data_IF_374713035334
#
_entry.id   IF_374713035334
#
_cell.length_a   1.000
_cell.length_b   1.000
_cell.length_c   1.000
_cell.angle_alpha   90.00
_cell.angle_beta   90.00
_cell.angle_gamma   90.00
#
_symmetry.space_group_name_H-M   'P 1'
#
loop_
_entity.id
_entity.type
_entity.pdbx_description
1 polymer ?
#
# COMPACT_ATOMS: atom_id res chain seq x y z
N UNK A 1 -7.58 31.00 -8.47
CA UNK A 1 -7.12 29.64 -7.88
C UNK A 1 -5.73 29.36 -8.71
N UNK A 2 -4.43 28.88 -8.30
CA UNK A 2 -3.07 28.87 -8.79
C UNK A 2 -2.56 27.72 -9.11
N UNK A 3 -2.98 27.22 -10.60
CA UNK A 3 -2.39 25.78 -11.02
C UNK A 3 -1.20 26.23 -11.19
N UNK A 4 -0.44 25.55 -10.25
CA UNK A 4 0.87 25.63 -9.63
C UNK A 4 1.70 24.03 -10.52
N UNK A 5 0.57 22.57 -10.98
CA UNK A 5 1.97 22.12 -11.06
C UNK A 5 1.61 21.16 -12.44
N UNK A 6 0.19 21.64 -13.26
CA UNK A 6 -0.40 20.61 -14.17
C UNK A 6 0.72 21.28 -15.83
N UNK A 7 1.45 22.71 -15.55
CA UNK A 7 1.89 22.93 -16.52
C UNK A 7 3.54 23.76 -16.46
N UNK A 8 3.85 23.42 -15.25
CA UNK A 8 4.88 24.95 -14.68
C UNK A 8 6.18 23.98 -14.71
N UNK A 9 7.10 24.28 -15.40
CA UNK A 9 8.88 23.83 -15.21
C UNK A 9 9.65 23.92 -14.31
N UNK A 10 10.27 22.79 -13.77
CA UNK A 10 10.18 22.39 -11.90
C UNK A 10 11.75 22.94 -12.15
N UNK A 11 12.43 23.59 -11.37
CA UNK A 11 14.31 24.06 -11.27
C UNK A 11 14.35 23.98 -9.91
N UNK A 12 15.64 22.84 -9.60
CA UNK A 12 16.72 23.07 -8.60
C UNK A 12 17.25 24.28 -8.10
N UNK A 13 17.24 25.13 -7.32
CA UNK A 13 17.89 25.87 -6.78
C UNK A 13 19.17 25.54 -7.05
N UNK A 14 19.82 26.88 -7.99
CA UNK A 14 21.60 26.98 -8.08
C UNK A 14 22.12 26.82 -6.85
N UNK A 15 21.97 27.52 -6.04
CA UNK A 15 23.02 26.86 -4.68
C UNK A 15 22.92 25.81 -4.27
N UNK A 16 21.60 24.95 -4.70
CA UNK A 16 21.72 23.32 -3.88
C UNK A 16 22.60 22.60 -4.62
N UNK A 17 22.99 21.98 -3.50
CA UNK A 17 24.51 21.02 -4.19
C UNK A 17 23.77 19.53 -4.80
N UNK A 18 22.06 19.78 -5.47
CA UNK A 18 21.64 18.72 -5.89
C UNK A 18 21.08 19.45 -7.49
N UNK A 19 21.73 20.79 -7.35
CA UNK A 19 21.60 21.66 -8.87
C UNK A 19 22.35 20.82 -9.98
N UNK A 20 22.97 19.95 -10.15
CA UNK A 20 23.63 19.57 -10.74
C UNK A 20 23.96 18.22 -10.46
N UNK A 21 23.40 16.98 -11.04
CA UNK A 21 23.01 15.82 -10.68
C UNK A 21 24.17 14.90 -11.23
N UNK A 22 25.14 14.12 -10.70
CA UNK A 22 25.81 12.82 -11.24
C UNK A 22 24.92 11.49 -11.44
N UNK A 23 24.70 11.14 -12.09
CA UNK A 23 24.23 9.80 -11.75
C UNK A 23 25.43 8.36 -11.52
N UNK A 24 25.62 8.07 -10.26
CA UNK A 24 26.51 6.76 -10.51
C UNK A 24 25.80 5.61 -10.89
N UNK A 25 25.27 5.02 -11.25
CA UNK A 25 24.50 4.31 -11.58
C UNK A 25 23.29 4.26 -12.86
N UNK A 26 23.70 4.67 -14.05
CA UNK A 26 22.99 4.87 -15.06
C UNK A 26 22.25 3.62 -15.52
N UNK A 27 22.88 2.76 -15.34
CA UNK A 27 22.13 1.04 -15.95
C UNK A 27 20.86 0.82 -14.85
N UNK A 28 20.75 1.76 -13.84
CA UNK A 28 19.96 1.55 -13.14
C UNK A 28 18.15 1.92 -13.51
N UNK A 29 17.40 1.06 -13.72
CA UNK A 29 16.11 1.56 -14.38
C UNK A 29 15.03 2.36 -13.86
N UNK A 30 15.19 2.16 -12.27
CA UNK A 30 14.25 2.77 -11.24
C UNK A 30 14.71 4.38 -11.41
N UNK A 31 13.69 5.09 -11.31
CA UNK A 31 13.55 6.52 -11.37
C UNK A 31 13.60 6.93 -9.84
N UNK A 32 14.27 8.01 -9.31
CA UNK A 32 14.81 8.86 -8.23
C UNK A 32 13.78 9.66 -7.52
N UNK A 33 13.81 9.48 -6.76
CA UNK A 33 12.84 10.96 -5.75
C UNK A 33 13.74 11.75 -5.12
N UNK A 34 13.69 13.27 -6.07
CA UNK A 34 14.00 13.92 -5.28
C UNK A 34 13.06 14.88 -4.48
N UNK A 35 13.39 14.81 -3.45
CA UNK A 35 11.97 15.29 -2.20
C UNK A 35 12.64 16.90 -1.86
N UNK A 36 11.90 17.91 -1.83
CA UNK A 36 12.62 19.29 -1.35
C UNK A 36 11.32 19.97 0.17
N UNK A 37 11.49 20.53 0.81
CA UNK A 37 11.21 21.00 1.74
C UNK A 37 10.58 22.11 1.57
N UNK A 38 11.00 23.24 0.42
CA UNK A 38 10.56 24.18 0.41
C UNK A 38 10.20 24.67 -0.91
N UNK A 39 8.89 24.60 -1.13
CA UNK A 39 8.74 24.77 -3.10
C UNK A 39 8.26 26.20 -2.92
N UNK A 40 8.82 27.08 -3.60
CA UNK A 40 8.59 28.54 -4.08
C UNK A 40 8.43 28.58 -5.69
N UNK A 41 7.09 29.36 -5.92
CA UNK A 41 7.18 29.91 -7.12
C UNK A 41 8.03 31.36 -7.86
N UNK A 42 8.31 30.99 -8.85
CA UNK A 42 9.28 31.94 -9.29
C UNK A 42 8.45 33.54 -9.67
N UNK A 43 9.19 34.66 -9.42
CA UNK A 43 8.71 36.39 -9.72
C UNK A 43 7.77 36.21 -11.00
N UNK A 44 8.45 35.59 -11.97
CA UNK A 44 7.74 35.34 -13.21
C UNK A 44 6.47 34.10 -13.30
N UNK A 45 6.20 33.57 -12.45
CA UNK A 45 5.59 32.11 -12.37
C UNK A 45 5.43 31.58 -13.50
N UNK A 46 6.68 31.66 -14.03
CA UNK A 46 6.99 30.69 -15.35
C UNK A 46 7.12 28.96 -14.41
N UNK A 47 8.31 29.19 -13.45
CA UNK A 47 8.64 27.83 -12.85
C UNK A 47 8.60 27.83 -11.76
N UNK A 48 8.27 26.65 -11.10
CA UNK A 48 8.13 26.36 -9.68
C UNK A 48 9.65 25.69 -9.02
N UNK A 49 10.20 26.35 -7.89
CA UNK A 49 11.51 26.44 -7.77
C UNK A 49 11.49 25.83 -6.18
N UNK A 50 12.78 24.93 -6.45
CA UNK A 50 13.30 23.82 -5.06
C UNK A 50 14.28 23.96 -4.48
N UNK A 51 14.29 24.14 -3.11
CA UNK A 51 15.16 24.54 -2.36
C UNK A 51 15.00 23.30 -1.00
N UNK A 52 16.67 23.50 -0.14
CA UNK A 52 16.56 22.24 0.51
C UNK A 52 16.23 20.86 0.48
N UNK A 53 16.77 20.50 -0.99
CA UNK A 53 16.38 18.67 -1.81
C UNK A 53 17.69 17.80 -1.30
N UNK A 54 16.98 16.76 -1.33
CA UNK A 54 17.36 15.49 -0.62
C UNK A 54 16.81 14.90 -1.79
N UNK A 55 18.15 14.22 -2.57
CA UNK A 55 18.21 13.12 -3.39
C UNK A 55 17.88 11.57 -2.89
N UNK A 56 16.96 10.94 -2.83
CA UNK A 56 16.82 9.37 -2.37
C UNK A 56 17.55 8.52 -3.19
N UNK A 57 18.12 7.46 -2.50
CA UNK A 57 18.54 6.32 -2.85
C UNK A 57 17.45 5.74 -4.61
N UNK A 58 18.00 5.12 -5.26
CA UNK A 58 17.67 4.57 -5.95
C UNK A 58 16.76 2.68 -5.86
N UNK A 59 16.03 3.29 -4.53
CA UNK A 59 15.58 1.82 -4.53
C UNK A 59 14.30 1.33 -5.42
N UNK A 60 14.42 0.26 -5.75
CA UNK A 60 12.82 -0.29 -6.87
C UNK A 60 11.62 0.21 -6.16
N UNK A 61 11.00 0.57 -6.45
CA UNK A 61 9.70 0.98 -6.29
C UNK A 61 9.40 1.94 -5.46
N UNK A 62 10.82 2.58 -4.58
CA UNK A 62 10.59 3.55 -3.78
C UNK A 62 9.92 5.04 -4.35
N UNK A 63 10.28 5.16 -5.74
CA UNK A 63 9.18 6.26 -5.81
C UNK A 63 7.56 6.42 -6.17
N UNK A 64 7.27 5.01 -6.36
CA UNK A 64 5.63 4.88 -5.95
C UNK A 64 5.10 4.42 -4.60
N UNK A 65 6.20 4.02 -3.37
CA UNK A 65 5.55 3.36 -2.57
C UNK A 65 5.79 4.45 -1.57
N UNK A 66 6.63 5.26 -1.87
CA UNK A 66 6.30 6.48 -0.71
C UNK A 66 5.13 7.46 -0.67
N UNK A 67 4.52 7.43 -1.89
CA UNK A 67 3.23 8.51 -2.31
C UNK A 67 2.39 7.88 -1.56
N UNK A 68 2.26 6.14 -1.90
CA UNK A 68 0.97 5.18 -1.59
C UNK A 68 0.90 4.89 -0.14
N UNK A 69 2.49 5.38 0.86
CA UNK A 69 2.13 5.03 2.37
C UNK A 69 1.89 6.43 2.68
N UNK A 70 2.19 7.41 2.14
CA UNK A 70 2.41 8.92 2.95
C UNK A 70 1.18 9.89 2.74
N UNK A 71 0.43 9.22 1.22
CA UNK A 71 -0.49 9.94 0.99
C UNK A 71 -1.92 9.93 1.49
N UNK A 72 -2.71 11.04 1.74
CA UNK A 72 -3.74 11.34 2.37
C UNK A 72 -4.87 10.07 1.54
N UNK A 73 -5.02 10.70 0.30
CA UNK A 73 -5.91 9.52 -0.29
C UNK A 73 -5.18 9.13 -1.27
N UNK A 74 -5.76 7.26 -1.45
CA UNK A 74 -4.68 6.41 -2.27
C UNK A 74 -6.10 5.81 -3.29
N UNK A 75 -6.18 5.79 -4.23
CA UNK A 75 -6.81 4.92 -5.67
C UNK A 75 -5.88 4.18 -6.32
N UNK A 76 -6.20 2.89 -5.86
CA UNK A 76 -5.02 2.02 -6.70
C UNK A 76 -5.61 1.77 -8.33
N UNK A 77 -4.84 1.05 -9.26
CA UNK A 77 -4.63 1.37 -10.41
C UNK A 77 -4.63 -0.42 -10.70
N UNK A 78 -5.49 -0.83 -11.62
CA UNK A 78 -5.32 -2.22 -12.00
C UNK A 78 -5.19 -2.28 -13.67
N UNK A 79 -5.09 -3.57 -14.57
CA UNK A 79 -4.73 -3.46 -15.57
C UNK A 79 -6.27 -3.93 -15.97
N UNK A 80 -6.48 -4.14 -17.46
CA UNK A 80 -7.90 -4.10 -17.98
C UNK A 80 -8.38 -5.76 -17.46
N UNK A 81 -7.81 -6.40 -17.32
CA UNK A 81 -7.87 -8.34 -16.83
C UNK A 81 -7.97 -8.24 -15.40
N UNK A 82 -8.19 -7.38 -14.76
CA UNK A 82 -8.15 -7.29 -13.42
C UNK A 82 -6.88 -7.96 -12.42
N UNK A 83 -6.01 -8.56 -13.52
CA UNK A 83 -5.00 -9.59 -12.79
C UNK A 83 -3.92 -9.32 -11.88
N UNK A 84 -3.52 -7.75 -12.15
CA UNK A 84 -2.21 -7.10 -11.16
C UNK A 84 -2.73 -5.60 -11.08
N UNK A 85 -1.83 -5.03 -10.20
CA UNK A 85 -1.69 -3.72 -9.70
C UNK A 85 -0.87 -3.18 -10.59
N UNK A 86 -1.25 -2.18 -11.43
CA UNK A 86 -0.44 -1.21 -12.37
C UNK A 86 0.11 0.08 -11.49
N UNK A 87 -0.55 0.82 -10.60
CA UNK A 87 -0.31 2.04 -10.37
C UNK A 87 -0.93 2.35 -9.04
N UNK A 88 -1.51 3.65 -9.09
CA UNK A 88 -1.89 4.25 -7.38
C UNK A 88 -2.32 5.27 -8.18
N UNK A 89 -3.33 6.27 -7.74
CA UNK A 89 -3.62 7.91 -7.62
C UNK A 89 -3.76 8.48 -6.36
N UNK A 90 -2.34 9.15 -5.80
CA UNK A 90 -2.36 9.70 -5.02
C UNK A 90 -2.93 11.30 -4.57
N UNK A 91 -3.30 11.93 -3.50
CA UNK A 91 -3.78 13.12 -3.55
C UNK A 91 -4.54 13.37 -2.11
N UNK A 92 -5.22 15.05 -2.26
CA UNK A 92 -6.31 14.87 -1.21
C UNK A 92 -7.53 14.11 -1.26
N UNK A 93 -7.81 13.58 -2.21
CA UNK A 93 -9.15 12.88 -1.95
C UNK A 93 -9.78 13.78 -3.35
N UNK A 94 -11.41 13.36 -3.35
CA UNK A 94 -12.30 14.18 -4.78
C UNK A 94 -13.81 14.20 -3.38
N UNK A 95 -14.77 14.54 -4.04
CA UNK A 95 -15.53 15.45 -3.87
C UNK A 95 -16.41 13.72 -4.14
N UNK A 96 -17.54 13.65 -3.33
CA UNK A 96 -18.49 12.43 -3.64
C UNK A 96 -19.90 12.98 -3.96
N UNK A 97 -20.97 12.92 -4.60
CA UNK A 97 -20.92 11.91 -5.94
C UNK A 97 -20.04 12.45 -6.47
N UNK A 98 -19.68 13.62 -6.98
CA UNK A 98 -19.18 14.64 -8.41
C UNK A 98 -17.87 13.60 -8.83
N UNK A 99 -17.05 13.02 -8.13
CA UNK A 99 -16.11 12.51 -8.26
C UNK A 99 -14.96 13.86 -8.80
N UNK A 100 -15.28 14.84 -8.42
CA UNK A 100 -14.48 15.78 -8.89
C UNK A 100 -13.21 15.54 -7.88
N UNK A 101 -11.86 15.67 -7.99
CA UNK A 101 -10.65 16.14 -7.15
C UNK A 101 -11.16 17.23 -6.38
N UNK A 102 -10.67 17.04 -4.89
CA UNK A 102 -10.60 18.38 -4.14
C UNK A 102 -9.25 19.19 -4.94
N UNK A 103 -7.80 18.33 -5.17
CA UNK A 103 -7.13 19.90 -5.38
C UNK A 103 -6.09 18.75 -6.53
N UNK A 104 -6.78 18.85 -7.80
CA UNK A 104 -6.08 18.49 -8.68
C UNK A 104 -4.65 18.39 -9.01
N UNK A 105 -4.12 19.79 -8.97
CA UNK A 105 -2.80 20.47 -8.66
C UNK A 105 -1.65 19.27 -7.30
N UNK A 106 -2.53 18.86 -6.70
CA UNK A 106 -1.82 18.10 -5.69
C UNK A 106 -2.02 16.46 -6.10
N UNK A 107 -2.51 16.39 -6.67
CA UNK A 107 -2.84 15.01 -6.93
C UNK A 107 -1.41 14.52 -8.41
N UNK A 108 -1.51 12.74 -8.34
CA UNK A 108 0.04 12.29 -8.24
C UNK A 108 -0.50 10.89 -9.12
N UNK A 109 -0.45 11.34 -10.31
CA UNK A 109 -0.98 9.59 -11.03
C UNK A 109 0.66 8.91 -10.98
N UNK A 110 0.61 7.49 -10.19
CA UNK A 110 1.94 6.58 -10.53
C UNK A 110 1.58 5.42 -11.32
N UNK A 111 2.17 4.92 -12.24
CA UNK A 111 2.60 3.62 -12.30
C UNK A 111 3.79 2.92 -11.87
N UNK A 112 3.56 1.41 -11.52
CA UNK A 112 4.47 0.49 -10.53
C UNK A 112 5.45 0.02 -11.54
N UNK A 113 6.70 0.39 -11.13
CA UNK A 113 8.29 -0.17 -11.79
C UNK A 113 8.31 -1.56 -11.34
N UNK A 114 7.25 -1.87 -10.03
CA UNK A 114 7.24 -3.35 -9.58
C UNK A 114 6.20 -4.25 -9.31
N UNK A 115 6.17 -4.94 -9.10
CA UNK A 115 5.19 -6.00 -9.10
C UNK A 115 4.63 -5.84 -7.67
N UNK A 116 3.70 -4.71 -7.71
CA UNK A 116 2.76 -4.96 -6.25
C UNK A 116 1.68 -5.27 -6.03
N UNK A 117 2.11 -6.29 -5.11
CA UNK A 117 0.60 -7.28 -4.36
C UNK A 117 -0.21 -7.11 -3.64
N UNK A 118 -0.86 -7.92 -3.53
CA UNK A 118 -1.94 -7.60 -2.04
C UNK A 118 -0.64 -8.01 -0.99
N UNK A 119 0.00 -8.75 -0.46
CA UNK A 119 1.18 -8.42 0.42
C UNK A 119 1.96 -7.30 0.85
N UNK A 120 1.96 -6.49 -0.53
CA UNK A 120 2.50 -5.33 -0.40
C UNK A 120 1.25 -4.11 0.10
N UNK A 121 0.42 -4.64 -0.46
CA UNK A 121 -0.73 -3.25 0.50
C UNK A 121 -0.95 -3.75 1.88
N UNK A 122 -0.67 -5.09 1.80
CA UNK A 122 -1.06 -5.16 3.77
C UNK A 122 0.43 -4.41 4.32
N UNK A 123 1.22 -4.46 3.87
CA UNK A 123 2.55 -3.89 4.41
C UNK A 123 2.58 -2.32 4.67
N UNK A 124 1.87 -1.73 3.57
CA UNK A 124 1.31 -0.34 3.58
C UNK A 124 0.18 -0.20 4.67
N UNK A 125 -0.64 -0.95 4.61
CA UNK A 125 -1.43 -0.14 5.94
C UNK A 125 -1.04 -0.90 7.09
N UNK A 126 -0.47 -1.48 7.54
CA UNK A 126 0.31 -2.12 8.47
C UNK A 126 1.09 -0.65 9.07
N UNK A 127 1.55 -0.28 8.04
CA UNK A 127 2.73 1.74 8.60
C UNK A 127 1.43 2.16 8.94
N UNK A 128 0.26 2.38 8.00
CA UNK A 128 -0.22 3.28 8.17
C UNK A 128 -0.80 3.54 9.22
N UNK A 129 -1.81 2.47 9.42
CA UNK A 129 -2.44 1.89 11.05
C UNK A 129 -1.24 2.22 12.08
N UNK A 130 -0.20 1.60 11.97
CA UNK A 130 0.63 2.07 13.67
C UNK A 130 0.69 3.39 13.61
N UNK A 131 0.79 4.24 12.63
CA UNK A 131 1.20 5.66 12.30
C UNK A 131 -0.27 6.63 12.82
N UNK A 132 -1.48 6.19 12.72
CA UNK A 132 -3.23 6.66 13.09
C UNK A 132 -3.07 6.15 14.44
N UNK A 133 -2.68 4.80 14.92
CA UNK A 133 -2.82 4.53 16.30
C UNK A 133 -1.90 5.35 17.24
N UNK A 134 -0.35 5.79 16.96
CA UNK A 134 0.31 6.49 17.95
C UNK A 134 -0.01 8.32 17.92
N UNK A 135 -0.50 8.57 17.05
CA UNK A 135 -0.72 9.42 16.77
C UNK A 135 -2.42 10.11 16.72
N UNK A 136 -3.12 9.44 17.58
CA UNK A 136 -4.85 9.43 17.59
C UNK A 136 -4.77 8.80 18.70
N UNK A 137 -4.23 7.78 19.15
CA UNK A 137 -4.21 7.32 20.92
C UNK A 137 -4.55 8.62 21.82
N UNK A 138 -5.45 8.42 22.01
CA UNK A 138 -5.74 9.68 23.38
C UNK A 138 -4.73 8.39 24.96
N UNK A 139 -4.32 9.62 25.39
CA UNK A 139 -3.74 9.34 26.33
C UNK A 139 -4.24 8.56 27.40
N UNK A 140 -4.75 7.59 28.02
CA UNK A 140 -5.49 6.43 28.44
C UNK A 140 -6.39 5.41 28.31
N UNK A 141 -6.28 5.18 26.55
CA UNK A 141 -6.39 4.44 25.89
C UNK A 141 -5.42 3.54 25.60
N UNK A 142 -5.93 1.85 26.44
CA UNK A 142 -4.54 1.07 26.65
C UNK A 142 -3.69 0.39 25.66
N UNK A 143 -4.00 0.86 24.21
CA UNK A 143 -3.80 0.54 23.02
C UNK A 143 -1.77 0.76 22.74
N UNK A 144 -1.55 2.21 23.15
CA UNK A 144 -0.35 2.54 23.49
C UNK A 144 -0.16 3.25 24.79
N UNK A 145 1.33 2.22 25.35
CA UNK A 145 1.44 3.08 26.54
C UNK A 145 2.85 4.12 26.29
N UNK A 146 1.95 5.62 26.60
CA UNK A 146 2.80 6.36 26.69
C UNK A 146 3.70 6.91 27.95
N UNK A 147 4.15 5.74 28.28
CA UNK A 147 5.56 5.93 29.21
C UNK A 147 6.76 5.70 28.17
N UNK A 148 8.11 6.71 28.40
CA UNK A 148 9.10 7.02 27.43
C UNK A 148 9.43 5.23 27.17
N UNK A 149 9.37 4.58 27.72
CA UNK A 149 9.87 2.85 27.21
C UNK A 149 8.48 2.13 26.07
N UNK A 150 7.99 2.74 26.31
CA UNK A 150 6.49 2.49 25.76
C UNK A 150 6.32 2.98 24.05
N UNK A 151 6.44 4.14 24.31
CA UNK A 151 6.36 5.07 23.14
C UNK A 151 7.74 5.03 22.14
N UNK A 152 8.99 4.71 22.71
CA UNK A 152 9.94 3.99 22.09
C UNK A 152 9.95 2.95 21.49
N UNK A 153 9.18 1.80 22.02
CA UNK A 153 9.03 0.37 21.42
C UNK A 153 8.27 0.44 19.94
N UNK A 154 6.71 1.48 20.25
CA UNK A 154 5.90 2.00 19.03
C UNK A 154 6.30 2.57 18.14
N UNK A 155 7.51 3.20 18.18
CA UNK A 155 8.24 3.91 17.48
C UNK A 155 8.79 2.89 16.53
N UNK A 156 10.02 2.27 17.26
CA UNK A 156 10.55 0.66 16.67
C UNK A 156 10.16 0.50 15.83
N UNK A 157 8.87 -0.46 16.27
CA UNK A 157 7.82 -0.92 15.49
C UNK A 157 7.16 -0.30 14.05
N UNK A 158 7.13 1.29 14.20
CA UNK A 158 6.58 1.08 12.75
C UNK A 158 7.95 1.79 12.08
N UNK A 159 9.04 2.20 12.57
CA UNK A 159 10.30 1.95 11.68
C UNK A 159 10.51 0.60 11.22
N UNK A 160 10.46 -0.32 11.94
CA UNK A 160 10.28 -1.68 11.40
C UNK A 160 9.66 -2.09 10.22
N UNK A 161 8.34 -1.63 10.17
CA UNK A 161 7.43 -1.65 9.53
C UNK A 161 7.48 -1.33 8.46
N UNK A 162 8.26 0.44 8.13
CA UNK A 162 8.37 0.85 7.49
C UNK A 162 9.57 0.11 6.54
N UNK A 163 10.77 -0.15 7.37
CA UNK A 163 11.76 -0.71 6.50
C UNK A 163 11.90 -1.78 5.78
N UNK A 164 10.99 -2.81 6.36
CA UNK A 164 10.39 -4.12 6.12
C UNK A 164 9.46 -3.69 4.80
N UNK A 165 8.82 -2.94 4.53
CA UNK A 165 8.13 -2.58 3.10
C UNK A 165 9.12 -2.03 2.22
N UNK A 166 10.21 -0.88 2.97
CA UNK A 166 10.84 -0.03 1.11
C UNK A 166 11.88 -1.33 0.71
N UNK A 167 12.45 -2.09 2.07
CA UNK A 167 13.41 -3.46 1.86
C UNK A 167 13.02 -4.55 1.05
N UNK A 168 12.28 -4.70 0.86
CA UNK A 168 11.42 -5.83 0.10
C UNK A 168 11.67 -5.78 -0.98
N UNK A 169 12.43 -6.87 -1.61
CA UNK A 169 13.03 -6.91 -2.77
C UNK A 169 11.43 -7.42 -3.65
N UNK A 170 11.19 -6.98 -4.79
CA UNK A 170 10.30 -6.85 -5.57
C UNK A 170 10.94 -7.27 -7.21
N UNK A 171 10.16 -8.19 -7.65
CA UNK A 171 9.89 -8.41 -9.43
C UNK A 171 9.34 -6.67 -10.01
N UNK A 172 10.98 -6.24 -10.80
CA UNK A 172 10.84 -5.07 -11.63
C UNK A 172 9.82 -5.62 -13.23
N UNK A 173 8.95 -4.66 -12.86
CA UNK A 173 8.09 -4.30 -14.16
C UNK A 173 7.98 -3.63 -14.70
N UNK A 174 7.74 -3.68 -16.42
CA UNK A 174 7.40 -2.53 -17.02
C UNK A 174 6.49 -2.07 -16.83
N UNK A 175 6.56 -0.40 -16.21
CA UNK A 175 5.05 0.78 -15.72
C UNK A 175 4.01 0.87 -16.66
N UNK A 176 3.33 0.64 -16.47
CA UNK A 176 2.08 1.19 -17.07
C UNK A 176 0.67 1.70 -16.63
N UNK A 177 1.25 3.13 -17.66
CA UNK A 177 0.05 4.12 -17.05
C UNK A 177 -1.37 3.75 -17.24
N UNK A 178 -2.28 3.94 -16.21
CA UNK A 178 -3.65 3.91 -16.24
C UNK A 178 -3.91 4.56 -17.90
N UNK A 179 -5.42 4.09 -18.24
CA UNK A 179 -5.84 4.51 -19.72
C UNK A 179 -6.25 5.56 -19.51
N UNK A 180 -7.01 6.19 -18.04
CA UNK A 180 -7.89 7.19 -17.62
C UNK A 180 -7.09 7.63 -16.48
N UNK A 181 -6.43 8.95 -16.29
CA UNK A 181 -5.30 9.78 -15.29
C UNK A 181 -5.93 10.58 -14.90
N UNK A 182 -5.70 10.98 -13.21
CA UNK A 182 -6.56 11.73 -12.91
C UNK A 182 -7.30 12.28 -12.67
N UNK A 183 -8.21 10.72 -12.24
CA UNK A 183 -9.80 10.32 -12.59
C UNK A 183 -9.94 9.99 -11.26
N UNK A 184 -10.29 10.33 -10.23
CA UNK A 184 -10.93 9.80 -9.20
C UNK A 184 -11.93 8.51 -9.50
N UNK A 185 -12.26 7.67 -8.23
CA UNK A 185 -13.57 7.21 -8.31
C UNK A 185 -13.51 6.36 -9.60
N UNK A 186 -12.49 5.51 -10.07
CA UNK A 186 -12.68 4.73 -11.16
C UNK A 186 -13.12 3.42 -10.94
N UNK A 187 -12.54 2.40 -9.87
CA UNK A 187 -12.80 1.59 -9.84
C UNK A 187 -13.96 0.97 -8.99
N UNK A 188 -14.58 0.35 -9.99
CA UNK A 188 -15.95 -0.39 -9.88
C UNK A 188 -16.28 -0.98 -7.99
N UNK A 189 -17.60 -0.29 -7.81
CA UNK A 189 -17.66 -0.71 -6.48
C UNK A 189 -17.68 -2.40 -5.72
N UNK A 190 -18.49 -3.77 -6.57
CA UNK A 190 -17.92 -4.43 -6.37
C UNK A 190 -16.55 -5.23 -6.15
N UNK A 191 -15.62 -4.58 -7.01
CA UNK A 191 -14.35 -4.57 -7.13
C UNK A 191 -13.19 -4.42 -5.63
N UNK A 192 -13.72 -3.29 -5.12
CA UNK A 192 -13.22 -2.97 -3.72
C UNK A 192 -12.92 -3.96 -2.68
N UNK A 193 -12.05 -3.90 -2.43
CA UNK A 193 -11.87 -4.69 -0.97
C UNK A 193 -11.91 -3.92 0.03
N UNK A 194 -12.81 -3.72 1.36
CA UNK A 194 -11.87 -2.50 1.94
C UNK A 194 -11.65 -3.31 2.95
N UNK A 195 -10.46 -2.50 3.86
CA UNK A 195 -9.56 -2.52 4.34
C UNK A 195 -10.57 -2.90 5.95
N UNK A 196 -10.43 -3.95 6.51
CA UNK A 196 -11.06 -4.24 7.77
C UNK A 196 -10.06 -4.55 9.29
N UNK A 197 -10.50 -3.43 10.07
CA UNK A 197 -8.95 -4.06 11.45
C UNK A 197 -10.56 -4.34 11.94
N UNK A 198 -10.70 -5.68 12.72
CA UNK A 198 -11.03 -6.11 13.75
C UNK A 198 -10.43 -5.31 15.31
N UNK A 199 -10.75 -5.29 16.28
CA UNK A 199 -10.27 -5.17 17.58
C UNK A 199 -9.93 -3.66 17.71
N UNK A 200 -9.94 -2.82 16.60
CA UNK A 200 -9.43 -1.70 17.06
C UNK A 200 -10.19 -0.83 15.94
N UNK A 201 -11.22 -0.01 16.22
CA UNK A 201 -12.08 1.12 15.81
C UNK A 201 -10.94 2.08 15.39
N UNK A 202 -10.85 2.14 13.89
CA UNK A 202 -9.84 3.18 12.90
C UNK A 202 -11.25 4.63 13.45
N UNK A 203 -10.32 5.61 13.99
CA UNK A 203 -10.72 6.67 14.26
C UNK A 203 -11.53 7.21 12.75
N UNK A 204 -12.84 7.74 13.17
CA UNK A 204 -13.81 8.50 12.03
C UNK A 204 -12.45 9.54 11.04
N UNK A 205 -11.52 9.83 11.82
CA UNK A 205 -10.65 11.24 11.09
C UNK A 205 -9.34 10.71 11.39
N UNK A 206 -9.04 9.53 10.73
CA UNK A 206 -8.10 8.42 10.17
C UNK A 206 -6.76 9.65 9.51
N UNK A 207 -5.58 9.96 9.71
CA UNK A 207 -4.75 11.11 9.31
C UNK A 207 -4.06 10.50 8.01
N UNK A 208 -4.33 8.81 8.09
CA UNK A 208 -3.75 8.28 6.98
C UNK A 208 -4.88 7.13 6.78
N UNK A 209 -5.94 7.12 6.10
CA UNK A 209 -7.20 6.05 6.46
C UNK A 209 -6.08 4.93 5.56
N UNK A 210 -6.95 3.51 6.32
CA UNK A 210 -6.00 2.78 5.48
C UNK A 210 -7.05 2.27 3.73
N UNK A 211 -5.61 1.82 3.16
CA UNK A 211 -6.24 1.63 1.57
C UNK A 211 -6.90 0.45 1.42
N UNK A 212 -7.90 0.33 0.85
CA UNK A 212 -8.74 -0.87 -0.12
C UNK A 212 -8.05 -1.33 -0.80
N UNK A 213 -8.39 -2.53 -1.01
CA UNK A 213 -7.68 -3.14 -2.27
C UNK A 213 -8.62 -3.50 -3.60
N UNK A 214 -8.03 -4.04 -4.20
CA UNK A 214 -8.97 -4.99 -5.12
C UNK A 214 -8.87 -6.65 -5.81
N UNK A 215 -10.11 -6.77 -5.72
CA UNK A 215 -10.32 -8.21 -5.85
C UNK A 215 -9.46 -8.14 -7.53
N UNK A 216 -8.53 -9.18 -7.36
CA UNK A 216 -7.93 -9.54 -8.83
C UNK A 216 -8.33 -10.92 -8.86
N UNK A 217 -8.57 -10.80 -10.71
CA UNK A 217 -8.55 -12.33 -10.99
C UNK A 217 -8.02 -13.65 -10.71
N UNK A 218 -8.21 -14.31 -10.45
CA UNK A 218 -6.89 -15.50 -9.65
C UNK A 218 -6.54 -16.14 -10.44
N UNK A 219 -4.96 -16.37 -10.48
CA UNK A 219 -4.49 -17.36 -10.68
C UNK A 219 -3.90 -18.26 -10.09
N UNK A 220 -3.49 -19.23 -10.58
CA UNK A 220 -2.90 -20.95 -10.02
C UNK A 220 -1.86 -20.38 -8.69
N UNK A 221 -1.32 -19.49 -9.61
CA UNK A 221 -0.10 -19.20 -8.69
C UNK A 221 -0.59 -18.35 -7.04
N UNK A 222 -1.34 -17.43 -7.60
CA UNK A 222 -1.79 -16.65 -6.26
C UNK A 222 -2.91 -17.40 -5.84
N UNK A 223 -3.75 -18.52 -6.00
CA UNK A 223 -4.21 -19.14 -5.35
C UNK A 223 -2.94 -20.19 -4.08
N UNK A 224 -2.65 -20.71 -5.05
CA UNK A 224 -1.46 -21.87 -4.38
C UNK A 224 -0.77 -21.19 -3.19
N UNK A 225 -0.83 -19.39 -3.38
CA UNK A 225 0.11 -18.48 -2.55
C UNK A 225 -0.70 -18.32 -1.72
N UNK A 226 -2.41 -18.25 -2.04
CA UNK A 226 -2.89 -17.97 -0.74
C UNK A 226 -3.36 -18.77 0.13
N UNK A 227 -3.34 -19.92 -0.62
CA UNK A 227 -4.33 -21.57 0.08
C UNK A 227 -2.93 -21.66 1.43
N UNK A 228 -1.78 -21.55 1.04
CA UNK A 228 -0.44 -21.94 2.14
C UNK A 228 -0.61 -20.49 2.97
N UNK A 229 -0.76 -19.42 2.76
CA UNK A 229 -1.07 -18.28 3.94
C UNK A 229 -1.77 -19.06 4.87
N UNK A 230 -3.11 -19.18 4.62
CA UNK A 230 -4.34 -20.15 5.07
C UNK A 230 -3.79 -20.50 6.09
N UNK A 231 -3.33 -21.84 5.50
CA UNK A 231 -2.41 -22.83 6.15
C UNK A 231 -1.37 -22.63 7.37
N UNK A 232 -0.71 -21.56 7.55
CA UNK A 232 -0.19 -20.92 8.43
C UNK A 232 -0.47 -19.94 8.89
N UNK A 233 -1.50 -19.70 8.64
CA UNK A 233 -2.67 -18.29 9.78
C UNK A 233 -3.47 -19.26 10.68
N UNK A 234 -3.69 -20.59 10.14
CA UNK A 234 -4.62 -21.36 10.86
C UNK A 234 -3.55 -21.65 11.91
N UNK A 235 -2.26 -22.64 11.91
CA UNK A 235 -1.28 -22.72 12.73
C UNK A 235 -1.29 -21.86 13.76
N UNK A 236 -0.84 -20.92 13.46
CA UNK A 236 -0.33 -19.48 14.22
C UNK A 236 -1.77 -19.28 15.09
N UNK A 237 -2.86 -18.77 14.62
CA UNK A 237 -3.85 -18.69 14.96
C UNK A 237 -4.61 -19.37 16.61
N UNK A 238 -4.10 -20.54 16.78
CA UNK A 238 -4.15 -21.96 16.91
C UNK A 238 -3.24 -22.03 18.04
N UNK A 239 -2.01 -21.91 17.79
CA UNK A 239 -0.62 -21.48 18.79
C UNK A 239 -0.38 -19.89 19.80
N UNK A 240 -1.88 -20.17 20.55
CA UNK A 240 -1.80 -19.05 21.58
C UNK A 240 -0.61 -18.53 22.48
N UNK A 241 0.34 -19.31 22.27
CA UNK A 241 1.54 -19.59 23.44
C UNK A 241 2.82 -18.48 22.87
N UNK A 242 2.67 -17.96 21.36
CA UNK A 242 3.91 -17.53 21.17
C UNK A 242 3.98 -16.27 21.87
N UNK A 243 4.93 -15.48 22.37
CA UNK A 243 5.31 -14.44 22.90
C UNK A 243 5.13 -13.19 21.87
N UNK A 244 5.21 -13.08 21.06
CA UNK A 244 5.47 -12.52 19.65
C UNK A 244 3.94 -12.41 18.94
N UNK A 245 2.83 -13.13 19.25
CA UNK A 245 1.70 -12.95 18.98
C UNK A 245 1.31 -10.97 19.04
N UNK A 246 1.49 -10.96 20.35
CA UNK A 246 0.86 -9.00 20.76
C UNK A 246 1.57 -8.44 19.73
N UNK A 247 2.79 -8.68 19.04
CA UNK A 247 3.76 -7.82 18.48
C UNK A 247 3.67 -7.83 16.90
N UNK A 248 2.67 -8.40 16.09
CA UNK A 248 2.38 -8.87 14.91
C UNK A 248 0.78 -8.79 14.32
N UNK A 249 0.31 -7.59 13.95
CA UNK A 249 -0.60 -7.22 13.01
C UNK A 249 -0.68 -8.64 11.91
N UNK A 250 -1.93 -9.19 12.24
CA UNK A 250 -2.07 -10.61 11.17
C UNK A 250 -2.98 -10.53 10.06
N UNK A 251 -3.24 -11.01 9.00
CA UNK A 251 -3.83 -10.46 8.18
C UNK A 251 -4.69 -11.98 7.57
N UNK A 252 -6.20 -12.17 7.32
CA UNK A 252 -6.66 -13.04 6.83
C UNK A 252 -6.46 -13.14 5.17
N UNK A 253 -5.44 -13.95 4.59
CA UNK A 253 -5.58 -13.50 3.22
C UNK A 253 -6.50 -14.01 2.37
N UNK A 254 -7.59 -14.68 2.73
CA UNK A 254 -8.76 -14.92 1.97
C UNK A 254 -10.15 -13.45 1.95
N UNK A 255 -10.13 -12.74 3.56
CA UNK A 255 -10.99 -11.57 3.96
C UNK A 255 -10.75 -10.32 4.14
N UNK A 256 -8.95 -10.38 3.79
CA UNK A 256 -8.51 -9.09 4.26
C UNK A 256 -8.91 -8.33 5.75
N UNK A 257 -9.48 -9.30 6.29
CA UNK A 257 -9.49 -8.85 7.89
C UNK A 257 -8.14 -8.54 8.99
N UNK A 258 -7.90 -7.32 8.96
CA UNK A 258 -6.60 -7.38 9.82
C UNK A 258 -6.77 -7.29 11.37
N UNK A 259 -5.82 -8.24 12.09
CA UNK A 259 -6.08 -8.09 13.56
C UNK A 259 -4.97 -8.49 14.36
N UNK A 260 -4.58 -7.89 15.86
CA UNK A 260 -3.74 -8.02 16.77
C UNK A 260 -3.88 -9.10 17.73
N UNK A 261 -5.19 -9.63 17.38
CA UNK A 261 -5.96 -10.92 18.73
C UNK A 261 -5.71 -11.77 17.85
N UNK A 262 -4.63 -12.66 18.69
CA UNK A 262 -5.03 -14.35 18.14
C UNK A 262 -6.56 -14.93 18.33
N UNK A 263 -7.02 -14.31 19.27
CA UNK A 263 -8.38 -14.75 19.63
C UNK A 263 -9.66 -14.19 18.79
N UNK A 264 -9.51 -13.17 18.12
CA UNK A 264 -10.23 -12.61 17.11
C UNK A 264 -10.09 -13.37 15.63
N UNK A 265 -8.55 -13.37 15.55
CA UNK A 265 -8.55 -14.22 14.22
C UNK A 265 -9.21 -15.37 14.02
N UNK A 266 -8.98 -16.15 15.44
CA UNK A 266 -9.72 -17.52 15.70
C UNK A 266 -11.15 -17.13 15.33
N UNK A 267 -11.97 -16.14 15.60
CA UNK A 267 -13.24 -16.01 15.57
C UNK A 267 -13.69 -15.95 14.34
N UNK A 268 -12.70 -14.67 13.72
CA UNK A 268 -12.94 -14.96 12.06
C UNK A 268 -12.85 -15.49 11.49
N UNK A 269 -11.80 -17.00 11.16
CA UNK A 269 -11.56 -18.27 10.73
C UNK A 269 -13.11 -19.16 11.21
N UNK A 270 -13.67 -18.77 12.27
CA UNK A 270 -14.92 -19.72 12.75
C UNK A 270 -16.04 -19.17 11.99
N UNK A 271 -15.80 -18.27 11.38
CA UNK A 271 -17.20 -17.04 11.16
C UNK A 271 -17.57 -17.93 9.51
N UNK A 272 -19.01 -17.82 9.57
CA UNK A 272 -19.48 -18.44 8.44
C UNK A 272 -19.12 -17.70 7.18
N UNK A 273 -19.23 -16.66 7.10
CA UNK A 273 -18.67 -15.37 5.99
C UNK A 273 -16.96 -15.94 5.66
N UNK A 274 -16.50 -16.36 6.83
CA UNK A 274 -14.87 -16.63 6.15
C UNK A 274 -15.32 -18.25 5.80
N UNK A 275 -15.58 -19.23 5.92
CA UNK A 275 -15.34 -20.67 5.97
C UNK A 275 -15.80 -20.46 4.58
N UNK A 276 -16.88 -19.72 4.34
CA UNK A 276 -17.51 -19.97 2.65
C UNK A 276 -16.62 -19.76 1.88
N UNK A 277 -15.75 -18.39 1.85
CA UNK A 277 -15.03 -17.57 1.17
C UNK A 277 -13.57 -18.80 0.94
N UNK A 278 -13.19 -19.17 1.92
CA UNK A 278 -12.37 -20.14 2.30
C UNK A 278 -12.46 -21.50 1.13
N UNK A 279 -13.78 -22.42 1.57
CA UNK A 279 -13.97 -23.08 0.63
C UNK A 279 -14.61 -22.77 -1.17
N UNK A 280 -14.71 -21.60 -1.19
CA UNK A 280 -14.52 -21.25 -2.85
C UNK A 280 -13.13 -21.19 -3.68
N UNK A 281 -12.10 -20.54 -2.51
CA UNK A 281 -11.16 -20.20 -2.96
C UNK A 281 -10.51 -21.60 -3.11
N UNK A 282 -10.56 -22.92 -2.01
CA UNK A 282 -9.95 -24.02 -2.58
C UNK A 282 -11.11 -24.73 -3.60
N UNK A 283 -12.37 -24.45 -4.31
CA UNK A 283 -13.02 -25.01 -5.14
C UNK A 283 -12.20 -24.45 -6.42
N UNK A 284 -11.80 -23.20 -6.19
CA UNK A 284 -11.16 -22.25 -7.66
C UNK A 284 -9.58 -22.89 -7.81
N UNK A 285 -9.32 -23.30 -6.79
CA UNK A 285 -7.98 -23.76 -6.88
C UNK A 285 -7.67 -25.34 -7.33
N UNK A 286 -8.43 -26.11 -7.01
CA UNK A 286 -8.40 -27.77 -7.48
C UNK A 286 -9.12 -27.88 -8.73
N UNK A 287 -10.06 -26.65 -9.36
CA UNK A 287 -10.66 -26.60 -10.61
C UNK A 287 -8.71 -25.95 -11.71
N UNK A 288 -8.75 -25.25 -11.01
CA UNK A 288 -7.68 -24.54 -12.01
C UNK A 288 -6.06 -25.69 -11.82
N UNK A 289 -5.87 -26.22 -10.48
CA UNK A 289 -4.84 -27.51 -10.87
C UNK A 289 -5.33 -28.86 -11.69
N UNK A 290 -6.35 -28.74 -12.03
CA UNK A 290 -6.88 -29.79 -13.07
C UNK A 290 -7.04 -29.42 -14.07
N UNK A 291 -6.33 -27.98 -14.64
CA UNK A 291 -6.33 -27.98 -16.34
C UNK A 291 -5.04 -27.39 -15.97
N UNK A 292 -4.29 -27.34 -15.11
CA UNK A 292 -2.89 -27.33 -15.58
C UNK A 292 -1.91 -28.64 -15.48
N UNK A 293 -2.56 -29.89 -15.02
CA UNK A 293 -2.08 -30.96 -15.08
C UNK A 293 -1.55 -31.28 -16.48
N UNK A 294 -0.39 -31.75 -16.81
CA UNK A 294 0.05 -31.84 -18.57
C UNK A 294 -0.80 -32.98 -18.86
N UNK A 295 -1.91 -32.92 -19.98
CA UNK A 295 -2.36 -33.71 -20.93
C UNK A 295 -1.08 -34.86 -21.16
N UNK A 296 -1.41 -35.84 -20.39
CA UNK A 296 0.02 -36.62 -20.29
C UNK A 296 0.12 -37.34 -21.91
N UNK A 297 0.79 -37.22 -22.58
CA UNK A 297 1.16 -38.20 -24.04
C UNK A 297 0.80 -39.34 -23.75
N UNK A 298 -0.25 -40.40 -23.58
CA UNK A 298 -0.06 -41.57 -24.02
C UNK A 298 0.38 -42.20 -25.26
N UNK A 299 1.27 -43.00 -24.98
CA UNK A 299 2.11 -43.84 -25.87
C UNK A 299 1.72 -44.03 -26.82
#
# INVERSE_FOLDING_TARGET
MSNLCSHKAIRVERSSVNSVLLNGEPQNPHPRLLVSCFVGQSATSDHVLLRNTTLLPAVPGLHCLMPVLFAPYVELRVNAERSEYTGALCGLGYESPTNIALYPEHDLELAFDIAFTDEDLFMVNRVRMIINLILQSAPGLAIVNWSGAGLASCQDKARQYLLNVITKKRQTVKPRMAPRRYVWNLLHRDWRVHAVVEDVVPPENSLLPLLDGVTLEPSFHNLRDVRKKLQDLHVRASNCRDSDFGDHIMRCPVCDVMSMSPYAVLQHLRSEVHIAKEQQVLELYDKLSAEHKPKGHSP
#
